data_IF_596982492235
#
_entry.id   IF_596982492235
#
_cell.length_a   1.000
_cell.length_b   1.000
_cell.length_c   1.000
_cell.angle_alpha   90.00
_cell.angle_beta   90.00
_cell.angle_gamma   90.00
#
_symmetry.space_group_name_H-M   'P 1'
#
loop_
_entity.id
_entity.type
_entity.pdbx_description
1 polymer ?
#
# COMPACT_ATOMS: atom_id res chain seq x y z
N UNK A 1 28.46 -27.04 50.57
CA UNK A 1 29.71 -26.70 49.36
C UNK A 1 29.55 -26.57 48.58
N UNK A 2 29.82 -25.07 48.23
CA UNK A 2 31.13 -25.03 47.70
C UNK A 2 31.71 -25.53 45.64
N UNK A 3 31.57 -24.73 45.22
CA UNK A 3 31.76 -23.47 44.81
C UNK A 3 31.85 -23.38 43.00
N UNK A 4 31.74 -22.53 42.29
CA UNK A 4 32.55 -21.95 41.13
C UNK A 4 33.00 -22.61 39.97
N UNK A 5 33.12 -22.70 38.54
CA UNK A 5 32.62 -21.42 37.70
C UNK A 5 33.02 -21.60 36.10
N UNK A 6 32.05 -20.96 35.02
CA UNK A 6 32.72 -20.43 34.35
C UNK A 6 31.67 -19.63 33.36
N UNK A 7 31.68 -18.38 33.36
CA UNK A 7 30.93 -17.62 32.55
C UNK A 7 31.11 -17.40 31.25
N UNK A 8 30.73 -16.70 30.31
CA UNK A 8 30.36 -15.62 29.31
C UNK A 8 31.24 -16.81 27.68
N UNK A 9 29.67 -17.34 27.00
CA UNK A 9 29.75 -16.67 25.53
C UNK A 9 28.25 -16.41 24.84
N UNK A 10 28.53 -14.63 25.11
CA UNK A 10 27.90 -14.46 24.44
C UNK A 10 27.90 -14.76 22.96
N UNK A 11 26.63 -16.06 22.94
CA UNK A 11 25.91 -16.19 21.39
C UNK A 11 24.79 -14.57 20.94
N UNK A 12 25.54 -13.19 20.74
CA UNK A 12 25.47 -12.19 19.94
C UNK A 12 24.83 -12.43 18.33
N UNK A 13 23.48 -12.84 18.02
CA UNK A 13 22.69 -13.49 17.20
C UNK A 13 21.60 -13.59 17.45
N UNK A 14 21.63 -12.01 18.13
CA UNK A 14 19.86 -11.80 17.72
C UNK A 14 19.69 -12.23 15.82
N UNK A 15 19.71 -13.32 15.77
CA UNK A 15 18.75 -13.24 14.59
C UNK A 15 17.27 -12.26 14.17
N UNK A 16 17.74 -10.76 13.68
CA UNK A 16 16.75 -10.53 13.22
C UNK A 16 16.79 -11.00 12.45
N UNK A 17 15.46 -12.06 12.27
CA UNK A 17 14.67 -12.65 10.79
C UNK A 17 13.97 -10.86 10.98
N UNK A 18 13.84 -10.13 9.99
CA UNK A 18 13.10 -9.10 9.40
C UNK A 18 11.84 -9.87 9.20
N UNK A 19 10.84 -10.05 9.85
CA UNK A 19 9.53 -10.53 9.94
C UNK A 19 9.08 -9.60 8.56
N UNK A 20 8.98 -9.44 7.57
CA UNK A 20 8.62 -8.35 6.32
C UNK A 20 7.19 -8.70 6.74
N UNK A 21 6.65 -7.37 7.74
CA UNK A 21 5.34 -7.51 8.04
C UNK A 21 4.59 -7.77 7.04
N UNK A 22 3.67 -8.14 7.02
CA UNK A 22 2.39 -8.42 6.32
C UNK A 22 1.49 -6.64 6.42
N UNK A 23 1.03 -6.67 5.17
CA UNK A 23 0.45 -5.38 5.34
C UNK A 23 -1.08 -5.60 6.27
N UNK A 24 -1.11 -4.44 7.92
CA UNK A 24 -2.30 -4.43 8.23
C UNK A 24 -3.35 -3.68 7.93
N UNK A 25 -4.35 -4.12 7.74
CA UNK A 25 -5.69 -3.25 6.85
C UNK A 25 -6.24 -2.36 8.26
N UNK A 26 -6.47 -1.01 7.88
CA UNK A 26 -6.85 -0.23 8.98
C UNK A 26 -8.07 0.79 8.26
N UNK A 27 -8.89 1.74 8.74
CA UNK A 27 -9.23 3.10 8.17
C UNK A 27 -8.83 3.91 7.22
N UNK A 28 -7.18 3.67 7.21
CA UNK A 28 -6.10 4.51 6.15
C UNK A 28 -5.76 4.11 5.46
N UNK A 29 -5.53 2.56 5.81
CA UNK A 29 -4.39 1.28 5.05
C UNK A 29 -5.46 0.45 4.39
N UNK A 30 -5.25 0.06 2.67
CA UNK A 30 -5.64 -0.59 1.85
C UNK A 30 -4.48 -2.01 1.56
N UNK A 31 -4.98 -3.00 2.41
CA UNK A 31 -4.10 -4.18 2.19
C UNK A 31 -4.32 -4.75 0.69
N UNK A 32 -3.74 -5.25 -0.12
CA UNK A 32 -4.38 -5.60 -1.41
C UNK A 32 -2.73 -7.08 -1.84
N UNK A 33 -3.11 -7.92 -2.35
CA UNK A 33 -2.45 -9.52 -2.83
C UNK A 33 -2.08 -10.11 -1.45
N UNK A 34 -3.26 -10.60 -0.99
CA UNK A 34 -2.77 -11.36 0.29
C UNK A 34 -1.99 -10.31 1.41
N UNK A 35 -2.66 -9.26 1.31
CA UNK A 35 -1.67 -8.52 2.16
C UNK A 35 -0.11 -8.47 2.51
N UNK A 36 0.31 -8.27 1.03
CA UNK A 36 1.70 -7.54 0.72
C UNK A 36 1.38 -6.35 -0.01
N UNK A 37 0.83 -5.67 -0.80
CA UNK A 37 0.63 -4.20 -1.16
C UNK A 37 0.12 -3.34 0.07
N UNK A 38 0.77 -2.47 0.49
CA UNK A 38 0.25 -1.52 1.49
C UNK A 38 -0.36 -0.13 0.71
N UNK A 39 -1.41 0.50 0.50
CA UNK A 39 -1.59 1.89 -0.15
C UNK A 39 -2.42 2.61 0.84
N UNK A 40 -1.18 3.62 1.16
CA UNK A 40 -1.91 5.07 1.74
C UNK A 40 -2.13 6.43 0.75
N UNK A 41 -2.93 6.63 0.86
CA UNK A 41 -2.97 8.04 0.22
C UNK A 41 -3.28 9.40 1.19
N UNK A 42 -2.49 10.48 0.79
CA UNK A 42 -2.32 11.87 1.46
C UNK A 42 -3.05 12.84 0.01
N UNK A 43 -3.88 13.55 0.77
CA UNK A 43 -4.41 14.57 0.08
C UNK A 43 -4.60 15.77 0.48
N UNK A 44 -4.56 16.73 -0.37
CA UNK A 44 -4.58 18.60 0.07
C UNK A 44 -6.02 19.21 -1.07
N UNK A 45 -6.30 20.11 0.24
CA UNK A 45 -7.24 20.98 -1.08
C UNK A 45 -6.86 22.58 -1.07
N UNK A 46 -7.13 23.36 -2.29
CA UNK A 46 -6.68 24.71 -2.17
C UNK A 46 -6.82 25.50 -1.09
N UNK A 47 -7.88 25.60 0.34
CA UNK A 47 -8.55 25.77 1.42
C UNK A 47 -7.65 25.48 2.55
N UNK A 48 -6.07 24.57 2.14
CA UNK A 48 -5.29 24.32 2.81
C UNK A 48 -5.56 23.09 3.93
N UNK A 49 -7.03 22.16 3.23
CA UNK A 49 -7.01 20.85 4.86
C UNK A 49 -6.40 19.85 3.87
N UNK A 50 -6.01 19.34 4.65
CA UNK A 50 -5.24 18.17 4.15
C UNK A 50 -5.30 17.10 5.56
N UNK A 51 -5.18 15.87 4.87
CA UNK A 51 -5.62 14.65 5.84
C UNK A 51 -5.04 13.32 4.67
N UNK A 52 -5.31 12.21 5.20
CA UNK A 52 -5.12 10.56 4.81
C UNK A 52 -6.71 10.05 4.44
N UNK A 53 -6.53 9.76 3.20
CA UNK A 53 -7.98 9.04 2.63
C UNK A 53 -8.24 7.93 3.35
N UNK A 54 -9.44 7.45 3.28
CA UNK A 54 -10.08 6.35 3.92
C UNK A 54 -9.97 5.32 3.00
N UNK A 55 -9.92 4.16 3.78
CA UNK A 55 -9.31 2.82 2.68
C UNK A 55 -10.47 2.08 2.64
N UNK A 56 -11.10 1.96 1.33
CA UNK A 56 -12.39 0.64 1.59
C UNK A 56 -11.95 -0.07 0.21
N UNK A 57 -11.82 -1.92 0.76
CA UNK A 57 -11.69 -3.38 -0.13
C UNK A 57 -13.17 -3.04 -0.89
N UNK A 58 -13.44 -3.02 -2.36
CA UNK A 58 -14.37 -3.23 -3.05
C UNK A 58 -14.67 -4.91 -3.09
N UNK A 59 -15.98 -5.13 -3.13
CA UNK A 59 -16.76 -6.02 -3.50
C UNK A 59 -17.35 -6.63 -5.07
N UNK A 60 -17.05 -7.43 -5.43
CA UNK A 60 -17.78 -7.87 -6.25
C UNK A 60 -18.68 -8.47 -6.43
N UNK A 61 -19.78 -8.78 -7.84
CA UNK A 61 -20.92 -8.65 -7.76
C UNK A 61 -21.60 -9.82 -7.37
N UNK A 62 -20.80 -10.73 -6.47
CA UNK A 62 -21.25 -11.80 -5.57
C UNK A 62 -20.86 -11.43 -3.90
N UNK A 63 -20.61 -10.57 -3.95
CA UNK A 63 -20.13 -9.76 -2.34
C UNK A 63 -19.24 -10.09 -1.97
N UNK A 64 -18.22 -10.61 -2.35
CA UNK A 64 -16.99 -10.83 -1.79
C UNK A 64 -15.79 -10.18 -1.92
N UNK A 65 -15.18 -9.78 -1.64
CA UNK A 65 -13.86 -9.23 -1.42
C UNK A 65 -13.05 -9.15 -2.65
N UNK A 66 -12.46 -8.21 -3.20
CA UNK A 66 -11.36 -8.50 -4.28
C UNK A 66 -10.18 -7.89 -3.51
N UNK A 67 -9.32 -8.97 -4.06
CA UNK A 67 -7.65 -8.78 -3.55
C UNK A 67 -6.65 -7.95 -4.02
N UNK A 68 -7.45 -7.71 -5.40
CA UNK A 68 -6.26 -6.79 -6.51
C UNK A 68 -6.89 -5.05 -6.37
N UNK A 69 -7.63 -4.75 -5.72
CA UNK A 69 -8.56 -3.46 -5.62
C UNK A 69 -9.32 -3.08 -4.45
N UNK A 70 -9.10 -1.26 -4.70
CA UNK A 70 -9.82 -0.81 -3.19
C UNK A 70 -9.73 0.73 -4.03
N UNK A 71 -10.82 1.32 -2.88
CA UNK A 71 -11.30 2.93 -3.62
C UNK A 71 -10.55 4.13 -2.12
N UNK A 72 -10.65 5.13 -2.18
CA UNK A 72 -10.32 5.93 -0.73
C UNK A 72 -11.22 7.21 -1.25
N UNK A 73 -11.82 7.44 -0.04
CA UNK A 73 -12.58 8.89 0.00
C UNK A 73 -12.02 9.79 1.19
N UNK A 74 -11.97 10.69 0.65
CA UNK A 74 -11.82 12.32 1.72
C UNK A 74 -12.02 12.59 2.24
N UNK A 75 -13.50 13.27 2.28
CA UNK A 75 -14.03 14.47 2.98
C UNK A 75 -15.52 13.61 3.04
N UNK A 76 -16.15 12.80 2.55
CA UNK A 76 -17.26 12.25 2.96
C UNK A 76 -17.28 10.51 2.10
N UNK A 77 -17.98 10.01 2.69
CA UNK A 77 -17.62 8.19 2.92
C UNK A 77 -18.92 7.91 1.22
N UNK A 78 -19.24 8.97 1.50
CA UNK A 78 -20.58 8.83 0.15
C UNK A 78 -19.72 8.96 -1.35
N UNK A 79 -18.61 9.98 -0.91
CA UNK A 79 -17.92 10.31 -2.54
C UNK A 79 -16.44 9.99 -2.58
N UNK A 80 -16.20 9.07 -3.66
CA UNK A 80 -15.46 8.08 -3.92
C UNK A 80 -14.31 9.50 -4.88
N UNK A 81 -12.86 8.94 -4.19
CA UNK A 81 -11.91 10.11 -4.65
C UNK A 81 -10.73 9.20 -5.47
N UNK A 82 -10.47 8.16 -5.24
CA UNK A 82 -9.75 7.49 -5.64
C UNK A 82 -10.10 6.09 -6.21
N UNK A 83 -10.09 5.32 -7.15
CA UNK A 83 -9.81 3.93 -6.97
C UNK A 83 -8.17 3.86 -7.62
N UNK A 84 -7.89 2.13 -6.84
CA UNK A 84 -6.62 1.52 -6.98
C UNK A 84 -6.58 0.46 -7.11
N UNK A 85 -6.00 -0.46 -7.91
CA UNK A 85 -5.51 -1.71 -8.47
C UNK A 85 -3.89 -1.71 -7.96
N UNK A 86 -3.52 -3.10 -7.82
CA UNK A 86 -2.12 -3.77 -7.73
C UNK A 86 -2.49 -5.04 -8.60
N UNK A 87 -2.06 -5.26 -9.35
CA UNK A 87 -2.17 -6.86 -10.44
C UNK A 87 -1.07 -7.49 -10.32
N UNK A 88 -1.28 -8.66 -10.23
CA UNK A 88 -0.08 -9.91 -10.60
C UNK A 88 -0.18 -9.80 -11.99
N UNK A 89 0.68 -9.08 -12.79
CA UNK A 89 1.28 -9.04 -13.96
C UNK A 89 2.73 -10.18 -14.23
N UNK A 90 2.72 -10.55 -13.26
CA UNK A 90 3.94 -11.25 -13.21
C UNK A 90 4.40 -12.63 -14.34
N UNK A 91 3.38 -13.03 -14.78
CA UNK A 91 3.10 -14.11 -15.99
C UNK A 91 3.12 -13.45 -17.11
N UNK A 92 3.00 -11.93 -17.25
CA UNK A 92 3.15 -11.33 -18.31
C UNK A 92 4.28 -11.02 -18.47
N UNK A 93 4.97 -10.03 -17.69
CA UNK A 93 6.50 -9.36 -17.97
C UNK A 93 7.00 -9.37 -16.93
N UNK A 94 7.05 -10.02 -15.20
CA UNK A 94 7.55 -10.67 -14.44
C UNK A 94 7.98 -9.15 -13.43
N UNK A 95 6.62 -8.48 -13.73
CA UNK A 95 6.21 -7.49 -13.00
C UNK A 95 4.89 -7.31 -11.78
N UNK A 96 4.97 -6.61 -10.81
CA UNK A 96 3.62 -6.12 -10.61
C UNK A 96 2.83 -4.74 -11.49
N UNK A 97 1.89 -4.50 -11.30
CA UNK A 97 1.42 -3.02 -11.80
C UNK A 97 0.17 -2.53 -11.07
N UNK A 98 0.20 -1.56 -11.25
CA UNK A 98 -0.35 -0.39 -10.28
C UNK A 98 -0.75 0.44 -10.88
N UNK A 99 -2.40 0.14 -10.87
CA UNK A 99 -3.02 1.45 -11.82
C UNK A 99 -4.02 2.05 -10.69
N UNK A 100 -4.58 3.21 -11.00
CA UNK A 100 -4.81 4.32 -10.41
C UNK A 100 -5.88 5.47 -10.96
N UNK A 101 -7.09 5.64 -10.94
CA UNK A 101 -8.11 6.47 -11.34
C UNK A 101 -8.67 7.53 -10.46
N UNK A 102 -8.52 8.49 -10.45
CA UNK A 102 -9.62 9.70 -9.69
C UNK A 102 -10.93 10.58 -10.42
N UNK A 103 -11.46 10.69 -9.45
CA UNK A 103 -12.86 11.79 -9.90
C UNK A 103 -12.52 13.22 -9.52
N UNK A 104 -11.20 13.68 -8.92
CA UNK A 104 -11.11 15.18 -8.28
C UNK A 104 -9.56 15.44 -8.65
N UNK A 105 -10.03 16.90 -8.62
CA UNK A 105 -8.53 17.56 -8.69
C UNK A 105 -7.89 18.11 -7.32
N UNK A 106 -8.48 17.25 -6.25
CA UNK A 106 -7.62 17.42 -4.86
C UNK A 106 -5.97 16.95 -5.59
N UNK A 107 -5.10 17.71 -4.82
CA UNK A 107 -4.00 17.08 -4.60
C UNK A 107 -3.84 15.64 -4.02
N UNK A 108 -3.30 14.75 -4.32
CA UNK A 108 -3.35 13.78 -4.02
C UNK A 108 -1.94 12.74 -4.10
N UNK A 109 -1.28 12.28 -2.94
CA UNK A 109 -0.01 11.23 -3.30
C UNK A 109 -0.48 10.13 -3.05
N UNK A 110 -0.48 9.40 -3.72
CA UNK A 110 -0.55 7.74 -3.52
C UNK A 110 0.57 7.13 -3.20
N UNK A 111 0.89 6.40 -2.01
CA UNK A 111 2.15 5.67 -1.62
C UNK A 111 1.90 4.05 -1.76
N UNK A 112 2.31 3.04 -2.70
CA UNK A 112 2.36 1.98 -2.53
C UNK A 112 3.87 1.13 -2.09
N UNK A 113 3.47 0.44 -1.37
CA UNK A 113 4.63 -0.32 -0.57
C UNK A 113 4.29 -1.99 -1.08
N UNK A 114 5.46 -2.21 -1.46
CA UNK A 114 5.62 -3.91 -1.48
C UNK A 114 6.17 -4.31 0.18
N UNK A 115 5.78 -4.86 1.00
CA UNK A 115 6.01 -5.10 2.20
C UNK A 115 6.80 -6.65 2.40
N UNK A 116 7.19 -7.02 0.63
CA UNK A 116 7.50 -8.45 0.88
C UNK A 116 9.20 -8.44 0.54
N UNK A 117 9.37 -7.03 -0.87
CA UNK A 117 10.33 -6.91 -0.99
C UNK A 117 11.13 -5.57 -0.50
N UNK A 118 11.76 -5.96 0.70
CA UNK A 118 12.40 -5.13 1.05
C UNK A 118 11.92 -3.52 2.04
N UNK A 119 10.34 -3.86 1.65
CA UNK A 119 9.36 -2.11 1.50
C UNK A 119 9.95 -1.46 0.34
N UNK A 120 9.74 -1.54 -1.05
CA UNK A 120 10.33 -1.08 -1.96
C UNK A 120 8.60 -0.30 -1.75
N UNK A 121 9.14 1.16 -2.39
CA UNK A 121 7.60 1.83 -2.78
C UNK A 121 7.57 2.37 -4.27
N UNK A 122 6.47 2.83 -4.42
CA UNK A 122 6.22 3.72 -5.61
C UNK A 122 4.99 4.67 -4.97
N UNK A 123 5.62 5.98 -5.27
CA UNK A 123 4.65 7.05 -4.68
C UNK A 123 4.10 7.62 -6.39
N UNK A 124 2.88 8.41 -6.39
CA UNK A 124 2.39 8.80 -7.80
C UNK A 124 1.33 9.81 -7.32
N UNK A 125 1.28 10.87 -8.26
CA UNK A 125 1.20 12.37 -7.60
C UNK A 125 0.11 12.85 -8.76
N UNK A 126 -0.92 13.23 -7.67
CA UNK A 126 -2.02 14.66 -8.53
C UNK A 126 -1.70 15.49 -8.17
N UNK A 127 -1.26 16.96 -9.21
CA UNK A 127 -0.93 18.30 -8.53
C UNK A 127 -2.43 18.77 -8.06
N UNK A 128 -2.15 19.51 -6.95
CA UNK A 128 -3.65 20.26 -6.70
C UNK A 128 -3.95 21.15 -7.82
N UNK A 129 -5.79 21.40 -8.11
CA UNK A 129 -6.24 22.57 -8.91
C UNK A 129 -6.13 21.32 -10.68
N UNK A 130 -5.72 20.03 -10.13
CA UNK A 130 -5.36 19.32 -11.64
C UNK A 130 -6.40 17.99 -11.79
N UNK A 131 -7.03 18.02 -12.78
CA UNK A 131 -7.82 17.01 -13.39
C UNK A 131 -7.10 15.50 -12.87
N UNK A 132 -7.17 14.24 -12.05
CA UNK A 132 -6.51 13.36 -12.07
C UNK A 132 -6.60 12.48 -13.60
N UNK A 133 -5.16 12.44 -13.58
CA UNK A 133 -4.90 11.74 -14.39
C UNK A 133 -4.41 9.92 -14.55
N UNK A 134 -5.32 9.09 -15.34
CA UNK A 134 -5.27 7.67 -14.88
C UNK A 134 -3.30 7.36 -14.97
N UNK A 135 -3.39 6.40 -14.04
CA UNK A 135 -1.88 5.76 -13.62
C UNK A 135 -2.36 4.76 -14.14
N UNK A 136 -0.96 3.59 -15.43
CA UNK A 136 -1.18 2.54 -15.73
C UNK A 136 0.48 2.02 -15.45
N UNK A 137 0.96 1.87 -14.71
CA UNK A 137 2.18 1.74 -14.60
C UNK A 137 2.42 -0.07 -14.53
N UNK A 138 2.47 -0.49 -15.68
CA UNK A 138 2.71 -1.89 -15.81
C UNK A 138 4.23 -2.19 -15.67
N UNK A 139 4.85 -1.67 -14.71
CA UNK A 139 6.65 -1.45 -14.30
C UNK A 139 6.89 -1.10 -12.70
N UNK A 140 5.74 -1.17 -12.11
CA UNK A 140 5.79 -1.04 -11.08
C UNK A 140 6.67 -2.13 -10.14
N UNK A 141 6.52 -3.16 -9.52
CA UNK A 141 7.64 -3.82 -9.17
C UNK A 141 8.44 -5.05 -9.31
N UNK A 142 9.44 -4.73 -9.74
CA UNK A 142 10.04 -5.59 -9.90
C UNK A 142 10.16 -7.61 -9.27
N UNK A 143 9.62 -7.61 -8.78
CA UNK A 143 9.09 -8.75 -7.58
C UNK A 143 7.98 -9.49 -8.06
N UNK A 144 8.10 -10.95 -7.72
CA UNK A 144 6.98 -11.71 -8.15
C UNK A 144 6.32 -12.88 -7.04
N UNK A 145 4.94 -13.03 -6.60
CA UNK A 145 4.98 -14.77 -5.73
C UNK A 145 6.30 -15.45 -5.65
#
# INVERSE_FOLDING_TARGET
>A
MRIMLTALFVCLALCFASDLAACIPDSKTLCLNNERFQIRVDWKTPQGQNGTGNAVRVRNASNQFVDDSGYFWFFNQDNVELVVKVLNGCPVNNRYWVFAGGLTNVEATITVTDTFAGFEQKTYKNPLNTAFQPIQDTSAFATCP
#
